data_IF_307908522296
#
_entry.id   IF_307908522296
#
_cell.length_a   1.000
_cell.length_b   1.000
_cell.length_c   1.000
_cell.angle_alpha   90.00
_cell.angle_beta   90.00
_cell.angle_gamma   90.00
#
_symmetry.space_group_name_H-M   'P 1'
#
loop_
_entity.id
_entity.type
_entity.pdbx_description
1 polymer ?
#
# COMPACT_ATOMS: atom_id res chain seq x y z
N UNK A 1 -16.48 -5.55 26.03
CA UNK A 1 -16.64 -6.49 25.11
C UNK A 1 -14.94 -7.41 25.98
N UNK A 2 -15.60 -8.71 25.73
CA UNK A 2 -14.27 -9.85 25.50
C UNK A 2 -13.73 -9.54 24.03
N UNK A 3 -12.91 -9.21 23.69
CA UNK A 3 -12.46 -9.59 22.01
C UNK A 3 -12.03 -10.86 22.16
N UNK A 4 -12.61 -11.89 21.16
CA UNK A 4 -12.50 -13.21 20.76
C UNK A 4 -10.80 -13.08 19.94
N UNK A 5 -10.31 -13.78 20.94
CA UNK A 5 -8.81 -14.22 20.73
C UNK A 5 -8.54 -14.76 19.46
N UNK A 6 -9.71 -15.42 19.18
CA UNK A 6 -9.60 -16.93 17.63
C UNK A 6 -9.53 -15.60 16.45
N UNK A 7 -9.12 -14.80 16.46
CA UNK A 7 -9.20 -14.42 14.71
C UNK A 7 -8.32 -15.44 13.80
N UNK A 8 -9.49 -15.67 12.82
CA UNK A 8 -8.06 -16.80 12.01
C UNK A 8 -7.52 -15.41 11.06
N UNK A 9 -6.16 -15.52 10.86
CA UNK A 9 -5.76 -14.99 9.96
C UNK A 9 -5.03 -15.44 9.07
N UNK A 10 -5.11 -15.24 7.85
CA UNK A 10 -4.09 -15.76 6.55
C UNK A 10 -2.80 -15.60 7.00
N UNK A 11 -1.84 -16.60 6.29
CA UNK A 11 -0.47 -16.52 6.91
C UNK A 11 -0.28 -16.04 5.62
N UNK A 12 1.10 -15.09 5.72
CA UNK A 12 2.40 -14.55 4.49
C UNK A 12 2.34 -15.53 3.19
N UNK A 13 3.09 -16.88 3.49
CA UNK A 13 3.30 -17.79 2.76
C UNK A 13 2.05 -17.94 1.94
N UNK A 14 0.72 -17.96 2.25
CA UNK A 14 -0.88 -18.17 1.83
C UNK A 14 -1.09 -17.16 0.78
N UNK A 15 -0.96 -15.81 1.71
CA UNK A 15 -1.41 -14.59 0.96
C UNK A 15 -0.45 -14.59 0.01
N UNK A 16 1.11 -14.63 -0.54
CA UNK A 16 1.56 -14.04 -1.52
C UNK A 16 1.79 -12.70 -1.22
N UNK A 17 3.01 -12.23 -2.37
CA UNK A 17 3.14 -10.87 -2.55
C UNK A 17 2.30 -9.66 -2.84
N UNK A 18 1.53 -10.39 -4.25
CA UNK A 18 0.50 -9.10 -4.56
C UNK A 18 -0.58 -9.74 -3.72
N UNK A 19 -0.57 -10.50 -2.68
CA UNK A 19 -2.39 -10.33 -1.44
C UNK A 19 -1.76 -9.76 -0.67
N UNK A 20 0.07 -9.52 0.00
CA UNK A 20 0.07 -8.82 1.09
C UNK A 20 0.27 -7.48 0.14
N UNK A 21 0.42 -6.80 -0.62
CA UNK A 21 0.50 -5.50 -1.56
C UNK A 21 -1.15 -4.95 -1.47
N UNK A 22 -2.00 -5.95 -1.79
CA UNK A 22 -3.15 -5.59 -1.97
C UNK A 22 -3.87 -5.20 -0.26
N UNK A 23 -3.58 -6.23 0.20
CA UNK A 23 -4.16 -6.07 1.78
C UNK A 23 -3.51 -4.54 2.65
N UNK A 24 -2.48 -4.61 2.24
CA UNK A 24 -1.86 -3.39 3.26
C UNK A 24 -2.13 -2.13 2.20
N UNK A 25 -2.68 -1.86 0.77
CA UNK A 25 -3.17 -1.02 0.22
C UNK A 25 -4.32 -0.50 -0.25
N UNK A 26 -4.79 -1.80 0.45
CA UNK A 26 -6.77 -1.89 -0.03
C UNK A 26 -7.79 -0.74 0.42
N UNK A 27 -6.78 0.25 1.29
CA UNK A 27 -7.58 1.17 2.26
C UNK A 27 -6.62 3.02 2.07
N UNK A 28 -5.54 2.91 1.66
CA UNK A 28 -4.43 3.69 1.45
C UNK A 28 -5.34 4.73 0.17
N UNK A 29 -4.94 6.04 0.54
CA UNK A 29 -5.70 7.29 0.13
C UNK A 29 -4.52 8.32 -0.36
N UNK A 30 -4.28 8.68 -1.59
CA UNK A 30 -3.16 9.67 -1.67
C UNK A 30 -3.31 11.51 -1.25
N UNK A 31 -3.11 11.51 0.38
CA UNK A 31 -3.02 12.85 1.19
C UNK A 31 -3.07 13.90 0.67
N UNK A 32 -1.12 13.37 -0.27
CA UNK A 32 -0.76 14.54 -1.47
C UNK A 32 -0.89 14.86 -2.57
N UNK A 33 -1.34 16.13 -2.88
CA UNK A 33 -1.85 16.42 -4.37
C UNK A 33 -0.35 16.65 -4.82
N UNK A 34 0.41 16.61 -4.47
CA UNK A 34 2.36 16.09 -5.51
C UNK A 34 1.86 14.87 -5.99
N UNK A 35 1.21 13.84 -5.14
CA UNK A 35 1.34 12.28 -5.70
C UNK A 35 1.01 12.35 -7.05
N UNK A 36 1.25 11.80 -8.31
CA UNK A 36 0.86 11.57 -9.20
C UNK A 36 0.92 10.36 -9.46
N UNK A 37 1.71 9.03 -8.82
CA UNK A 37 1.22 8.25 -9.00
C UNK A 37 2.12 7.24 -7.34
N UNK A 38 1.17 6.50 -7.18
CA UNK A 38 1.36 6.06 -5.38
C UNK A 38 1.73 4.94 -5.16
N UNK A 39 1.22 4.00 -4.60
CA UNK A 39 1.83 2.09 -4.74
C UNK A 39 2.14 1.88 -6.27
N UNK A 40 2.98 1.63 -6.27
CA UNK A 40 3.46 0.48 -7.88
C UNK A 40 4.90 -0.24 -7.39
N UNK A 41 4.90 -1.04 -8.59
CA UNK A 41 6.25 -2.47 -8.04
C UNK A 41 7.61 -2.21 -7.70
N UNK A 42 7.32 -0.57 -9.29
CA UNK A 42 8.90 -0.13 -9.30
C UNK A 42 9.39 1.10 -9.09
N UNK A 43 8.04 1.57 -8.86
CA UNK A 43 8.99 3.60 -8.30
C UNK A 43 6.86 3.81 -8.31
N UNK A 44 7.08 5.17 -7.21
CA UNK A 44 6.31 6.34 -6.82
C UNK A 44 6.47 7.56 -7.84
N UNK A 45 5.87 8.00 -8.79
CA UNK A 45 6.15 9.51 -8.85
C UNK A 45 5.24 10.96 -8.64
N UNK A 46 6.30 11.67 -7.87
CA UNK A 46 5.44 12.68 -7.76
C UNK A 46 6.40 13.95 -8.40
N UNK A 47 5.22 14.91 -8.08
CA UNK A 47 5.75 16.19 -8.99
C UNK A 47 6.37 17.07 -7.58
N UNK A 48 7.11 16.90 -7.45
CA UNK A 48 7.88 17.73 -6.08
C UNK A 48 8.78 18.92 -6.71
N UNK A 49 8.90 19.17 -7.40
CA UNK A 49 9.85 20.13 -8.68
C UNK A 49 9.40 20.60 -10.10
N UNK A 50 10.14 21.59 -11.10
CA UNK A 50 9.99 21.38 -12.27
C UNK A 50 9.82 19.60 -12.80
N UNK A 51 10.63 18.88 -12.50
CA UNK A 51 10.45 17.68 -12.90
C UNK A 51 9.82 16.92 -11.96
N UNK A 52 9.66 15.73 -12.55
CA UNK A 52 9.20 14.60 -11.49
C UNK A 52 10.15 13.73 -10.89
N UNK A 53 9.25 13.46 -9.88
CA UNK A 53 10.46 12.33 -9.09
C UNK A 53 9.91 11.00 -8.87
N UNK A 54 10.84 10.22 -9.34
CA UNK A 54 10.68 8.56 -9.20
C UNK A 54 11.15 7.91 -7.66
N UNK A 55 10.52 7.51 -6.89
CA UNK A 55 10.91 6.77 -5.79
C UNK A 55 10.82 5.25 -5.44
#
# INVERSE_FOLDING_TARGET
MLEDKNTQNTSLAELGEFGLINQITKYFKVEKASTIKAIGDDAAVLDASEKQTLV
#
